data_IF_462051551371
#
_entry.id   IF_462051551371
#
_cell.length_a   1.000
_cell.length_b   1.000
_cell.length_c   1.000
_cell.angle_alpha   90.00
_cell.angle_beta   90.00
_cell.angle_gamma   90.00
#
_symmetry.space_group_name_H-M   'P 1'
#
loop_
_entity.id
_entity.type
_entity.pdbx_description
1 polymer ?
#
# COMPACT_ATOMS: atom_id res chain seq x y z
N UNK A 1 -44.65 -9.44 -9.71
CA UNK A 1 -44.67 -10.93 -9.37
C UNK A 1 -43.09 -11.92 -10.46
N UNK A 2 -42.64 -11.82 -9.08
CA UNK A 2 -41.93 -11.99 -7.63
C UNK A 2 -40.50 -12.24 -6.96
N UNK A 3 -40.69 -10.87 -5.78
CA UNK A 3 -39.63 -11.58 -5.53
C UNK A 3 -39.46 -12.45 -4.69
N UNK A 4 -38.66 -12.84 -4.70
CA UNK A 4 -37.74 -14.12 -3.96
C UNK A 4 -36.86 -13.50 -2.91
N UNK A 5 -37.17 -14.07 -1.36
CA UNK A 5 -36.46 -13.45 -0.25
C UNK A 5 -35.28 -14.22 -0.20
N UNK A 6 -34.24 -13.10 0.10
CA UNK A 6 -32.77 -14.40 0.60
C UNK A 6 -33.20 -14.72 1.65
N UNK A 7 -32.86 -16.21 1.65
CA UNK A 7 -32.94 -17.09 2.58
C UNK A 7 -32.00 -16.81 4.01
N UNK A 8 -32.26 -17.01 5.85
CA UNK A 8 -31.16 -16.64 6.61
C UNK A 8 -30.47 -17.74 5.75
N UNK A 9 -28.95 -17.61 5.84
CA UNK A 9 -27.89 -18.01 6.14
C UNK A 9 -27.72 -19.65 7.44
N UNK A 10 -27.52 -20.26 6.70
CA UNK A 10 -27.60 -21.92 7.71
C UNK A 10 -26.69 -21.93 8.84
N UNK A 11 -27.14 -21.85 10.26
CA UNK A 11 -26.20 -21.82 11.28
C UNK A 11 -25.31 -23.11 10.98
N UNK A 12 -24.32 -22.92 10.96
CA UNK A 12 -23.14 -23.74 10.73
C UNK A 12 -21.66 -23.57 10.06
N UNK A 13 -22.04 -22.39 9.10
CA UNK A 13 -20.45 -21.71 8.64
C UNK A 13 -19.38 -20.98 9.41
N UNK A 14 -18.26 -21.03 10.06
CA UNK A 14 -17.47 -20.23 10.72
C UNK A 14 -17.68 -19.22 10.05
N UNK A 15 -17.05 -17.79 11.31
CA UNK A 15 -16.72 -16.40 10.81
C UNK A 15 -16.27 -16.09 9.56
N UNK A 16 -14.82 -17.03 9.80
CA UNK A 16 -13.79 -17.28 8.73
C UNK A 16 -13.84 -17.76 7.36
N UNK A 17 -14.90 -18.45 7.39
CA UNK A 17 -15.89 -18.54 5.66
C UNK A 17 -16.41 -17.90 5.20
N UNK A 18 -17.13 -17.16 6.25
CA UNK A 18 -18.07 -16.07 5.49
C UNK A 18 -17.19 -14.83 5.45
N UNK A 19 -15.89 -14.42 5.84
CA UNK A 19 -14.85 -13.60 6.15
C UNK A 19 -14.18 -13.77 4.69
N UNK A 20 -13.70 -14.88 4.36
CA UNK A 20 -13.48 -15.50 2.93
C UNK A 20 -13.64 -15.12 1.73
N UNK A 21 -15.23 -15.09 1.77
CA UNK A 21 -15.81 -14.99 0.53
C UNK A 21 -16.77 -13.73 0.30
N UNK A 22 -16.92 -12.52 1.20
CA UNK A 22 -17.67 -11.74 1.44
C UNK A 22 -17.26 -10.37 1.18
N UNK A 23 -17.11 -9.40 0.58
CA UNK A 23 -17.28 -7.95 0.74
C UNK A 23 -18.01 -7.44 2.08
N UNK A 24 -17.25 -7.21 2.54
CA UNK A 24 -18.60 -6.58 3.91
C UNK A 24 -18.85 -4.91 3.38
N UNK A 25 -20.23 -5.50 3.57
CA UNK A 25 -20.87 -3.93 3.64
C UNK A 25 -20.53 -3.15 5.11
N UNK A 26 -20.40 -1.97 4.74
CA UNK A 26 -20.44 -0.92 5.94
C UNK A 26 -21.79 -1.32 6.82
N UNK A 27 -22.74 -1.88 6.58
CA UNK A 27 -24.08 -2.09 7.39
C UNK A 27 -23.41 -3.66 7.97
N UNK A 28 -22.83 -4.50 7.61
CA UNK A 28 -22.76 -5.70 8.25
C UNK A 28 -21.42 -5.26 9.62
N UNK A 29 -20.52 -4.51 8.93
CA UNK A 29 -19.60 -3.82 10.33
C UNK A 29 -20.50 -3.01 11.29
N UNK A 30 -21.03 -2.70 10.81
CA UNK A 30 -22.06 -2.28 12.32
C UNK A 30 -22.94 -2.91 12.71
N UNK A 31 -23.65 -4.11 12.01
CA UNK A 31 -23.90 -4.95 12.91
C UNK A 31 -23.46 -5.97 13.90
N UNK A 32 -22.03 -6.37 13.47
CA UNK A 32 -21.33 -6.89 14.53
C UNK A 32 -20.93 -5.89 15.01
N UNK A 33 -20.27 -4.53 14.86
CA UNK A 33 -19.95 -3.81 16.48
C UNK A 33 -21.19 -3.45 17.70
N UNK A 34 -22.42 -3.28 16.83
CA UNK A 34 -23.69 -3.50 17.76
C UNK A 34 -24.01 -4.49 18.79
N UNK A 35 -23.47 -5.74 18.41
CA UNK A 35 -23.78 -7.28 18.89
C UNK A 35 -22.36 -7.50 20.04
N UNK A 36 -21.80 -6.64 20.26
CA UNK A 36 -19.86 -6.95 20.48
C UNK A 36 -20.31 -8.06 21.85
N UNK A 37 -21.24 -7.35 22.21
CA UNK A 37 -21.30 -7.84 24.25
C UNK A 37 -22.61 -9.42 23.68
N UNK A 38 -23.06 -10.23 22.57
CA UNK A 38 -23.26 -10.98 22.75
C UNK A 38 -22.54 -12.36 21.89
N UNK A 39 -21.44 -12.08 21.88
CA UNK A 39 -20.75 -12.66 21.36
C UNK A 39 -19.17 -13.76 22.61
N UNK A 40 -19.11 -14.99 22.32
CA UNK A 40 -18.15 -15.54 23.01
C UNK A 40 -16.75 -14.85 22.98
N UNK A 41 -16.08 -15.13 24.54
CA UNK A 41 -14.56 -14.72 24.20
C UNK A 41 -13.71 -15.02 22.25
N UNK A 42 -13.63 -16.69 22.24
CA UNK A 42 -13.22 -17.33 21.23
C UNK A 42 -13.81 -16.56 19.51
N UNK A 43 -14.88 -16.25 19.91
CA UNK A 43 -15.32 -15.53 18.81
C UNK A 43 -15.08 -14.08 18.62
N UNK A 44 -15.02 -13.48 19.57
CA UNK A 44 -14.10 -11.96 19.64
C UNK A 44 -12.95 -11.88 19.06
N UNK A 45 -12.05 -12.73 19.61
CA UNK A 45 -10.47 -13.27 19.37
C UNK A 45 -10.91 -13.56 17.26
N UNK A 46 -11.91 -14.09 16.95
CA UNK A 46 -11.55 -14.36 15.91
C UNK A 46 -12.21 -12.87 15.11
N UNK A 47 -12.78 -11.88 15.28
CA UNK A 47 -13.52 -11.18 14.78
C UNK A 47 -12.19 -10.11 15.02
N UNK A 48 -11.57 -9.76 16.01
CA UNK A 48 -10.59 -9.01 16.40
C UNK A 48 -9.67 -9.09 14.92
N UNK A 49 -9.43 -10.77 14.66
CA UNK A 49 -8.68 -11.17 13.66
C UNK A 49 -8.62 -10.56 12.46
N UNK A 50 -9.64 -10.51 11.78
CA UNK A 50 -10.60 -10.76 10.35
C UNK A 50 -10.31 -8.88 10.40
N UNK A 51 -10.95 -8.31 11.17
CA UNK A 51 -10.30 -6.70 11.23
C UNK A 51 -9.61 -6.32 10.98
N UNK A 52 -8.35 -7.35 11.92
CA UNK A 52 -6.59 -7.01 11.48
C UNK A 52 -6.29 -7.21 9.77
N UNK A 53 -6.81 -8.31 9.72
CA UNK A 53 -6.71 -8.38 8.27
C UNK A 53 -7.12 -7.92 6.92
N UNK A 54 -8.65 -6.68 7.56
CA UNK A 54 -9.26 -6.47 6.31
C UNK A 54 -8.46 -5.43 6.25
N UNK A 55 -7.93 -4.71 7.65
CA UNK A 55 -8.02 -3.01 7.67
C UNK A 55 -6.10 -3.24 7.07
N UNK A 56 -5.26 -4.04 7.56
CA UNK A 56 -4.31 -4.45 6.34
C UNK A 56 -4.33 -4.30 5.39
N UNK A 57 -5.18 -5.45 4.59
CA UNK A 57 -5.23 -5.55 3.57
C UNK A 57 -5.78 -4.37 2.47
N UNK A 58 -6.69 -3.41 3.07
CA UNK A 58 -7.29 -1.72 2.85
C UNK A 58 -6.04 -1.09 2.99
N UNK A 59 -5.39 -0.94 3.88
CA UNK A 59 -3.36 -0.29 4.12
C UNK A 59 -3.26 -0.71 2.98
N UNK A 60 -2.69 -1.58 2.54
CA UNK A 60 -2.43 -2.50 1.31
C UNK A 60 -2.53 -2.04 0.19
N UNK A 61 -3.96 -2.11 -0.12
CA UNK A 61 -4.52 -1.55 -1.52
C UNK A 61 -4.50 0.19 -1.04
N UNK A 62 -4.76 0.99 -0.23
CA UNK A 62 -4.50 2.55 -0.52
C UNK A 62 -2.96 2.33 -0.70
N UNK A 63 -1.86 2.09 -0.07
CA UNK A 63 -0.75 2.36 -0.52
C UNK A 63 -0.44 1.85 -2.06
N UNK A 64 -1.09 0.80 -2.88
CA UNK A 64 -0.60 0.42 -3.99
C UNK A 64 -1.18 1.54 -4.81
N UNK A 65 -2.25 2.12 -4.87
CA UNK A 65 -2.81 3.24 -5.44
C UNK A 65 -2.73 4.82 -5.13
N UNK A 66 -2.08 4.68 -3.76
CA UNK A 66 -1.05 6.41 -3.61
C UNK A 66 -0.33 6.32 -3.19
N UNK A 67 0.80 7.18 -3.91
CA UNK A 67 2.19 7.22 -3.31
C UNK A 67 2.11 7.55 -2.01
N UNK A 68 1.48 8.40 -1.52
CA UNK A 68 1.21 8.97 0.03
C UNK A 68 0.93 7.77 0.81
N UNK A 69 0.23 7.11 0.85
CA UNK A 69 -0.38 5.94 1.55
C UNK A 69 0.69 5.10 1.62
N UNK A 70 1.41 4.69 0.21
CA UNK A 70 2.53 4.11 0.28
C UNK A 70 3.76 4.79 1.14
N UNK A 71 3.96 5.61 1.09
CA UNK A 71 5.33 6.29 1.91
C UNK A 71 4.87 6.26 3.70
N UNK A 72 3.82 6.58 3.61
CA UNK A 72 3.10 6.13 5.55
C UNK A 72 3.07 4.39 5.67
N UNK A 73 2.54 3.78 4.61
CA UNK A 73 2.67 2.14 4.79
C UNK A 73 4.29 1.77 5.11
N UNK A 74 5.59 2.10 4.52
CA UNK A 74 6.72 1.75 4.59
C UNK A 74 7.72 2.62 5.36
N UNK A 75 6.87 3.47 5.89
CA UNK A 75 7.71 4.73 7.30
C UNK A 75 6.48 5.05 7.72
N UNK A 76 6.26 4.35 8.96
CA UNK A 76 5.06 4.84 9.74
C UNK A 76 4.75 6.30 10.42
N UNK A 77 6.30 6.93 10.43
CA UNK A 77 6.43 7.51 11.23
C UNK A 77 6.77 9.27 10.06
N UNK A 78 6.60 8.58 8.34
CA UNK A 78 7.04 9.80 7.81
C UNK A 78 5.66 10.77 7.45
N UNK A 79 6.39 12.05 7.69
CA UNK A 79 5.51 13.28 7.88
C UNK A 79 5.40 14.00 6.80
N UNK A 80 3.80 14.32 6.16
CA UNK A 80 3.01 14.48 5.16
C UNK A 80 2.92 15.90 5.42
N UNK A 81 3.68 16.74 5.06
CA UNK A 81 3.14 18.11 4.49
C UNK A 81 2.16 18.55 3.17
N UNK A 82 1.55 19.84 3.12
CA UNK A 82 1.24 20.00 1.57
C UNK A 82 2.09 19.95 0.58
N UNK A 83 3.23 20.27 0.80
CA UNK A 83 4.07 20.33 -0.29
C UNK A 83 4.59 18.90 -0.49
N UNK A 84 4.56 17.30 -0.03
CA UNK A 84 4.45 16.87 -0.36
C UNK A 84 3.11 15.65 -1.30
N UNK A 85 1.87 16.05 -0.56
CA UNK A 85 0.87 15.93 -1.70
C UNK A 85 0.89 16.74 -3.11
N UNK A 86 1.12 17.82 -2.91
CA UNK A 86 1.27 18.29 -4.69
C UNK A 86 2.49 17.67 -5.23
N UNK A 87 3.93 17.61 -4.87
CA UNK A 87 4.42 16.73 -5.28
C UNK A 87 3.91 14.94 -5.49
N UNK A 88 3.89 14.65 -4.87
CA UNK A 88 3.17 12.99 -5.31
C UNK A 88 2.21 13.06 -6.14
N UNK A 89 0.81 14.02 -6.25
CA UNK A 89 0.13 14.06 -7.16
C UNK A 89 0.90 14.34 -8.57
N UNK A 90 1.92 15.03 -8.58
CA UNK A 90 2.50 14.94 -9.77
C UNK A 90 3.61 14.52 -10.50
N UNK A 91 4.03 13.50 -9.62
CA UNK A 91 4.99 12.40 -9.46
C UNK A 91 3.63 10.85 -9.91
N UNK A 92 2.73 10.84 -9.63
CA UNK A 92 1.76 9.87 -10.15
C UNK A 92 0.94 10.25 -11.40
N UNK A 93 0.70 11.32 -11.87
CA UNK A 93 0.93 12.01 -13.12
C UNK A 93 2.06 11.69 -14.62
N UNK A 94 3.09 11.21 -13.62
CA UNK A 94 3.85 10.46 -14.19
C UNK A 94 3.78 9.18 -14.37
N UNK A 95 3.08 8.26 -13.97
CA UNK A 95 3.00 7.37 -13.82
C UNK A 95 1.93 6.86 -14.35
N UNK A 96 0.99 8.00 -14.41
CA UNK A 96 -0.49 7.79 -15.44
C UNK A 96 -0.35 8.13 -17.06
N UNK A 97 0.45 8.93 -17.33
CA UNK A 97 1.29 9.58 -18.82
C UNK A 97 0.77 10.92 -19.01
N UNK A 98 -0.17 11.08 -18.03
CA UNK A 98 -1.03 12.63 -18.03
C UNK A 98 -0.07 13.67 -18.06
N UNK A 99 1.13 12.92 -17.58
CA UNK A 99 2.62 14.47 -17.77
C UNK A 99 3.74 13.42 -18.02
N UNK A 100 4.68 14.37 -18.57
CA UNK A 100 5.36 13.69 -19.66
C UNK A 100 7.15 14.58 -18.83
N UNK A 101 6.82 15.18 -18.21
CA UNK A 101 7.92 16.09 -17.14
C UNK A 101 7.70 16.23 -16.29
N UNK A 102 8.14 16.81 -15.02
CA UNK A 102 8.18 17.49 -13.69
C UNK A 102 10.11 17.79 -13.54
N UNK A 103 9.73 19.38 -13.33
CA UNK A 103 10.93 19.61 -12.33
C UNK A 103 10.63 20.00 -11.18
N UNK A 104 11.51 19.78 -10.11
CA UNK A 104 10.62 19.70 -8.71
C UNK A 104 12.02 20.95 -7.80
N UNK A 105 11.45 22.02 -7.67
CA UNK A 105 12.16 23.52 -7.49
C UNK A 105 11.57 23.54 -5.56
N UNK A 106 12.22 22.79 -4.24
CA UNK A 106 11.91 22.92 -3.19
C UNK A 106 13.47 22.53 -2.43
N UNK A 107 12.99 23.56 -1.56
CA UNK A 107 14.70 23.95 -0.79
C UNK A 107 15.07 22.90 0.23
N UNK A 108 16.09 22.66 0.63
CA UNK A 108 16.98 21.15 1.10
C UNK A 108 16.24 21.35 2.23
N UNK A 109 16.20 20.05 2.56
CA UNK A 109 15.74 19.23 4.12
C UNK A 109 13.77 19.40 4.22
N UNK A 110 13.63 19.48 2.99
CA UNK A 110 11.73 19.07 2.69
C UNK A 110 11.77 17.72 1.98
N UNK A 111 12.28 16.49 2.50
CA UNK A 111 11.95 15.37 1.99
C UNK A 111 12.14 15.48 0.82
N UNK A 112 12.24 16.08 -0.25
CA UNK A 112 12.50 15.83 -1.91
C UNK A 112 12.69 15.07 -2.26
N UNK A 113 14.01 14.33 -1.74
CA UNK A 113 14.78 13.36 -2.34
C UNK A 113 14.35 12.01 -1.97
N UNK A 114 13.86 11.72 -0.40
CA UNK A 114 13.26 10.84 -0.23
C UNK A 114 12.36 10.50 -0.56
N UNK A 115 11.09 11.44 -1.08
CA UNK A 115 9.92 11.34 -1.93
C UNK A 115 10.10 10.71 -3.59
N UNK A 116 11.28 11.87 -4.33
CA UNK A 116 11.07 11.23 -5.45
C UNK A 116 12.29 10.48 -6.12
N UNK A 117 13.35 9.90 -5.16
CA UNK A 117 14.34 9.50 -5.41
C UNK A 117 14.45 8.00 -4.78
N UNK A 118 13.80 8.21 -3.41
CA UNK A 118 13.57 6.42 -2.71
C UNK A 118 12.24 5.99 -2.97
N UNK A 119 10.81 7.13 -2.61
CA UNK A 119 9.67 5.77 -2.23
C UNK A 119 9.17 5.85 -4.10
N UNK A 120 9.57 7.37 -4.35
CA UNK A 120 8.67 7.03 -5.88
C UNK A 120 8.92 6.18 -6.90
N UNK A 121 10.38 6.13 -7.24
CA UNK A 121 10.72 4.22 -7.87
C UNK A 121 11.18 3.46 -7.42
N UNK A 122 10.43 3.06 -5.91
CA UNK A 122 10.20 2.12 -5.75
C UNK A 122 8.43 1.86 -5.27
N UNK A 123 7.74 2.79 -5.20
CA UNK A 123 6.42 2.46 -5.79
C UNK A 123 6.12 2.29 -7.42
N UNK A 124 6.51 3.27 -8.05
CA UNK A 124 6.75 3.19 -9.41
C UNK A 124 6.82 1.49 -9.85
N UNK A 125 8.20 1.15 -9.56
CA UNK A 125 8.52 -0.43 -10.22
C UNK A 125 7.14 -1.18 -9.71
N UNK A 126 6.65 -1.25 -8.43
CA UNK A 126 5.44 -1.92 -7.73
C UNK A 126 4.50 -2.15 -8.42
N UNK A 127 4.57 -1.06 -8.89
CA UNK A 127 3.09 -0.87 -10.20
C UNK A 127 3.29 -1.51 -11.62
N UNK A 128 4.55 -1.51 -11.58
CA UNK A 128 5.14 -1.47 -13.47
C UNK A 128 6.00 -2.62 -13.25
N UNK A 129 6.23 -3.30 -13.11
CA UNK A 129 7.32 -4.52 -12.83
C UNK A 129 8.47 -4.56 -14.09
N UNK A 130 7.44 -4.45 -15.54
CA UNK A 130 8.19 -4.43 -16.76
C UNK A 130 9.08 -3.71 -16.76
N UNK A 131 9.05 -2.48 -16.58
CA UNK A 131 9.99 -1.36 -16.75
C UNK A 131 11.18 -0.85 -15.85
N UNK A 132 11.72 -0.18 -16.28
CA UNK A 132 13.38 0.07 -15.77
C UNK A 132 13.46 2.19 -15.31
N UNK A 133 13.90 2.07 -14.20
CA UNK A 133 14.01 3.34 -13.62
C UNK A 133 15.51 3.83 -14.07
N UNK A 134 15.72 4.81 -14.77
CA UNK A 134 17.29 5.16 -14.35
C UNK A 134 17.24 6.66 -13.37
N UNK A 135 18.11 6.32 -12.26
CA UNK A 135 18.58 7.63 -11.73
C UNK A 135 19.70 7.82 -11.92
N UNK A 136 19.94 9.25 -12.06
CA UNK A 136 21.44 9.96 -12.87
C UNK A 136 21.75 10.83 -12.08
N UNK A 137 22.83 11.64 -11.46
CA UNK A 137 23.21 12.34 -10.43
C UNK A 137 24.79 12.83 -10.72
N UNK A 138 25.41 13.78 -10.41
CA UNK A 138 25.88 14.48 -10.23
C UNK A 138 27.69 13.55 -9.55
N UNK A 139 27.50 13.05 -9.13
CA UNK A 139 28.49 12.11 -8.69
C UNK A 139 27.44 10.22 -8.61
N UNK A 140 28.34 9.42 -8.77
CA UNK A 140 28.49 7.70 -8.93
C UNK A 140 28.09 7.44 -7.54
N UNK A 141 28.62 7.85 -6.51
CA UNK A 141 28.28 7.59 -5.05
C UNK A 141 26.91 7.85 -4.61
N UNK A 142 26.03 8.81 -5.21
CA UNK A 142 25.13 9.24 -4.81
C UNK A 142 24.31 8.70 -5.43
N UNK A 143 23.86 8.43 -6.74
CA UNK A 143 23.24 7.59 -7.50
C UNK A 143 23.65 6.31 -7.03
N UNK A 144 24.31 5.66 -6.66
CA UNK A 144 24.52 4.33 -6.05
C UNK A 144 23.59 4.23 -4.55
N UNK A 145 24.35 5.09 -3.81
CA UNK A 145 22.91 5.07 -2.84
C UNK A 145 21.86 5.72 -2.77
N UNK A 146 21.21 6.14 -3.79
CA UNK A 146 19.84 6.22 -3.83
C UNK A 146 19.38 4.69 -4.15
N UNK A 147 20.14 3.93 -5.23
CA UNK A 147 19.76 2.77 -5.70
C UNK A 147 19.69 1.46 -4.92
N UNK A 148 20.73 1.77 -4.22
CA UNK A 148 20.72 0.80 -2.91
C UNK A 148 19.49 0.81 -1.61
N UNK A 149 19.39 2.13 -1.83
CA UNK A 149 17.97 2.69 -0.65
C UNK A 149 16.67 1.88 -1.38
N UNK A 150 16.56 2.39 -2.89
CA UNK A 150 15.65 1.48 -3.68
C UNK A 150 15.06 0.22 -3.30
N UNK A 151 16.46 -0.57 -3.29
CA UNK A 151 16.65 -1.96 -3.45
C UNK A 151 15.87 -2.52 -2.04
N UNK A 152 16.67 -1.90 -0.88
CA UNK A 152 16.44 -1.98 0.77
C UNK A 152 15.07 -2.01 0.72
N UNK A 153 14.46 -0.88 0.17
CA UNK A 153 12.86 -0.65 0.45
C UNK A 153 12.08 -1.73 -0.39
N UNK A 154 12.18 -2.26 -1.38
CA UNK A 154 11.80 -3.36 -2.45
C UNK A 154 12.18 -4.65 -1.30
N UNK A 155 13.25 -4.87 -0.54
CA UNK A 155 13.24 -5.68 0.23
C UNK A 155 12.67 -6.25 0.74
N UNK A 156 11.80 -5.21 1.60
CA UNK A 156 11.26 -5.81 3.06
C UNK A 156 9.83 -6.23 2.79
N UNK A 157 9.55 -6.75 4.19
CA UNK A 157 8.14 -7.85 3.99
C UNK A 157 6.97 -6.98 3.49
N UNK A 158 7.13 -5.49 4.40
CA UNK A 158 5.88 -4.90 3.49
C UNK A 158 5.81 -4.35 2.29
N UNK A 159 6.65 -4.17 1.92
CA UNK A 159 6.68 -3.69 0.08
C UNK A 159 6.00 -5.34 -0.48
N UNK A 160 6.21 -6.48 -0.53
CA UNK A 160 5.98 -7.60 -0.55
C UNK A 160 4.52 -7.49 -0.55
N UNK A 161 4.16 -7.23 0.68
CA UNK A 161 2.42 -7.29 0.68
C UNK A 161 2.06 -6.72 0.10
N UNK A 162 2.15 -5.40 -0.40
CA UNK A 162 1.61 -4.26 -1.63
C UNK A 162 1.63 -4.92 -2.82
N UNK A 163 3.29 -5.17 -3.52
CA UNK A 163 3.53 -5.65 -4.76
C UNK A 163 3.97 -7.29 -4.67
N UNK A 164 2.80 -8.23 -4.37
CA UNK A 164 3.58 -10.18 -4.23
C UNK A 164 4.17 -10.03 -5.73
N UNK A 165 3.80 -9.03 -7.00
CA UNK A 165 4.28 -9.97 -8.17
C UNK A 165 5.68 -9.33 -8.42
N UNK A 166 6.23 -8.42 -7.51
CA UNK A 166 7.79 -7.94 -7.58
C UNK A 166 8.60 -8.82 -6.46
N UNK A 167 9.61 -9.36 -7.00
CA UNK A 167 10.82 -9.76 -6.08
C UNK A 167 12.06 -8.88 -7.20
N UNK A 168 13.17 -9.30 -6.07
CA UNK A 168 14.63 -8.82 -6.05
C UNK A 168 15.12 -10.20 -6.83
N UNK A 169 15.65 -10.01 -8.20
CA UNK A 169 16.32 -11.24 -8.66
C UNK A 169 17.96 -11.77 -7.52
N UNK A 170 17.84 -12.84 -7.56
CA UNK A 170 19.29 -13.09 -6.63
C UNK A 170 20.82 -12.36 -6.96
N UNK A 171 21.17 -12.16 -8.77
CA UNK A 171 22.31 -11.44 -8.58
C UNK A 171 22.09 -9.78 -8.62
N UNK A 172 21.03 -9.27 -7.86
CA UNK A 172 20.96 -8.22 -7.70
C UNK A 172 22.11 -7.22 -6.41
N UNK A 173 23.17 -7.93 -7.02
CA UNK A 173 24.24 -6.52 -6.04
C UNK A 173 24.54 -6.31 -6.82
N UNK A 174 24.33 -4.56 -5.93
CA UNK A 174 25.02 -3.73 -6.06
C UNK A 174 26.28 -3.85 -6.61
N UNK A 175 26.69 -3.53 -7.59
CA UNK A 175 28.68 -2.96 -7.68
C UNK A 175 28.65 -1.93 -6.96
#
# INVERSE_FOLDING_TARGET
>A
MTTSPHSPASAGASLAEIAAGMDFSPEDIQHVLKNLDSFAPEELQEIDKIVEELSTRNANQSAHDDLIAFCKRMQPDYKVGRHHRILADKLMALEDGSSDRVCVNIPPRHGKSQLVSIFYPAWFLGRNPGKKVMMVSHTTDLAVDFGRKVRNLIATAEYREIFPEVSLAVDSKSA
#
